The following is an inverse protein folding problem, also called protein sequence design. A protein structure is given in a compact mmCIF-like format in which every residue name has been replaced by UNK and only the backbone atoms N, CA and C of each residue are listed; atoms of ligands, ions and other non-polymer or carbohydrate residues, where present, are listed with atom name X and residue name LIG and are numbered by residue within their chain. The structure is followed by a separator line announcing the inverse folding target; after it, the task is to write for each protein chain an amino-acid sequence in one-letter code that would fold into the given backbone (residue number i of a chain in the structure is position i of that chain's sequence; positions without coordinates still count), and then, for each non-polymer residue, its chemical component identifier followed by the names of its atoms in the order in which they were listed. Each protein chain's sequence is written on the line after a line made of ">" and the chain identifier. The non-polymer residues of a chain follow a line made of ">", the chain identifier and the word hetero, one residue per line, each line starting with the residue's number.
data_IF_254617236377
#
_entry.id   IF_254617236377
#
_cell.length_a   1.000
_cell.length_b   1.000
_cell.length_c   1.000
_cell.angle_alpha   90.00
_cell.angle_beta   90.00
_cell.angle_gamma   90.00
#
_symmetry.space_group_name_H-M   'P 1'
#
loop_
_entity.id
_entity.type
_entity.pdbx_description
1 polymer ?
#
# COMPACT_ATOMS: atom_id res chain seq x y z
N UNK A 1 -18.94 37.11 -28.97
CA UNK A 1 -19.44 36.23 -27.56
C UNK A 1 -18.70 34.98 -27.78
N UNK A 2 -17.51 34.25 -26.72
CA UNK A 2 -17.28 32.96 -27.33
C UNK A 2 -17.61 32.40 -26.20
N UNK A 3 -18.26 31.33 -25.82
CA UNK A 3 -19.05 30.66 -24.60
C UNK A 3 -17.59 29.63 -24.44
N UNK A 4 -17.25 29.93 -23.23
CA UNK A 4 -16.11 28.96 -22.74
C UNK A 4 -17.11 27.57 -22.38
N UNK A 5 -17.52 26.95 -22.72
CA UNK A 5 -18.31 25.83 -22.00
C UNK A 5 -17.01 24.94 -21.23
N UNK A 6 -16.93 25.01 -19.99
CA UNK A 6 -16.84 24.11 -18.72
C UNK A 6 -17.32 22.81 -19.19
N UNK A 7 -16.05 21.78 -19.30
CA UNK A 7 -15.87 20.77 -19.59
C UNK A 7 -16.59 20.24 -18.09
N UNK A 8 -17.69 19.06 -18.35
CA UNK A 8 -17.98 18.73 -16.98
C UNK A 8 -16.95 17.69 -15.93
N UNK A 9 -17.28 18.14 -15.03
CA UNK A 9 -16.13 17.19 -14.17
C UNK A 9 -16.83 16.06 -14.08
N UNK A 10 -16.15 14.61 -14.30
CA UNK A 10 -16.19 13.48 -14.72
C UNK A 10 -16.65 13.23 -13.48
N UNK A 11 -18.16 12.85 -13.21
CA UNK A 11 -18.14 12.34 -11.76
C UNK A 11 -17.45 11.09 -11.33
N UNK A 12 -16.90 10.93 -10.07
CA UNK A 12 -16.69 9.63 -9.59
C UNK A 12 -17.57 8.59 -9.84
N UNK A 13 -17.16 7.38 -10.78
CA UNK A 13 -18.19 6.16 -10.77
C UNK A 13 -17.36 4.84 -10.74
N UNK A 14 -18.15 3.72 -10.77
CA UNK A 14 -17.96 2.64 -10.34
C UNK A 14 -16.64 1.83 -11.32
N UNK A 15 -16.12 1.25 -11.41
CA UNK A 15 -15.54 0.28 -12.63
C UNK A 15 -16.70 -0.25 -13.47
N UNK A 16 -16.80 0.28 -14.51
CA UNK A 16 -17.37 -0.52 -15.77
C UNK A 16 -17.05 -2.28 -15.73
N UNK A 17 -17.86 -2.73 -15.16
CA UNK A 17 -17.45 -4.43 -14.86
C UNK A 17 -17.51 -5.47 -16.27
N UNK A 18 -16.85 -5.75 -16.69
CA UNK A 18 -16.93 -7.05 -17.19
C UNK A 18 -16.17 -8.33 -16.30
N UNK A 19 -15.27 -8.50 -15.30
CA UNK A 19 -15.28 -9.14 -14.09
C UNK A 19 -14.64 -8.65 -13.00
N UNK A 20 -15.17 -8.76 -11.68
CA UNK A 20 -14.65 -8.41 -10.46
C UNK A 20 -13.14 -9.85 -10.54
N UNK A 21 -11.96 -9.21 -10.28
CA UNK A 21 -11.23 -10.17 -9.64
C UNK A 21 -11.71 -10.99 -8.33
N UNK A 22 -10.95 -12.26 -8.58
CA UNK A 22 -11.11 -13.18 -6.91
C UNK A 22 -10.66 -12.20 -6.09
N UNK A 23 -11.73 -11.70 -4.88
CA UNK A 23 -10.84 -11.72 -3.79
C UNK A 23 -10.18 -11.78 -2.83
N UNK A 24 -9.16 -11.64 -1.97
CA UNK A 24 -8.42 -11.80 -1.56
C UNK A 24 -8.37 -10.58 -0.40
N UNK A 25 -8.48 -10.92 0.59
CA UNK A 25 -8.21 -10.03 1.92
C UNK A 25 -7.02 -10.01 2.04
N UNK A 26 -6.38 -8.96 2.59
CA UNK A 26 -5.14 -7.70 3.29
C UNK A 26 -4.33 -9.18 3.80
N UNK A 27 -3.10 -9.23 3.71
CA UNK A 27 -2.62 -10.12 4.32
C UNK A 27 -1.58 -9.02 5.83
N UNK A 28 -2.16 -8.91 6.76
CA UNK A 28 -1.52 -8.25 8.22
C UNK A 28 -0.16 -8.93 8.20
N UNK A 29 1.16 -8.14 8.01
CA UNK A 29 2.61 -8.07 8.14
C UNK A 29 2.93 -6.77 8.88
N UNK A 30 4.33 -7.05 9.60
CA UNK A 30 4.87 -5.74 9.94
C UNK A 30 5.38 -5.29 8.87
N UNK A 31 4.94 -4.03 8.61
CA UNK A 31 5.31 -2.83 7.93
C UNK A 31 5.64 -1.45 8.63
N UNK A 32 7.34 -0.93 7.80
CA UNK A 32 7.82 0.38 8.59
C UNK A 32 6.73 1.49 8.19
N UNK A 33 6.49 2.50 9.38
CA UNK A 33 5.89 3.01 9.42
C UNK A 33 6.84 4.77 8.68
N UNK A 34 6.47 4.77 7.67
CA UNK A 34 7.72 5.53 6.47
C UNK A 34 7.16 7.30 7.23
N UNK A 35 7.74 8.29 6.83
CA UNK A 35 7.27 9.63 7.13
C UNK A 35 5.96 10.04 5.84
N UNK A 36 6.08 9.50 4.58
CA UNK A 36 4.82 9.21 3.89
C UNK A 36 3.46 9.25 4.24
N UNK A 37 3.03 9.95 4.16
CA UNK A 37 1.15 10.06 4.79
C UNK A 37 1.22 9.67 6.66
N UNK A 38 2.12 10.01 6.98
CA UNK A 38 2.30 10.12 8.62
C UNK A 38 3.17 11.07 9.65
N UNK A 39 3.38 12.32 8.71
CA UNK A 39 3.44 13.84 9.04
C UNK A 39 2.00 13.70 9.62
N UNK A 40 2.51 14.66 10.96
CA UNK A 40 1.37 14.86 11.78
C UNK A 40 1.93 16.79 12.92
N UNK A 41 0.67 17.60 13.18
CA UNK A 41 -0.44 17.09 12.19
C UNK A 41 -0.35 17.80 10.81
N UNK A 42 -1.42 17.19 9.80
CA UNK A 42 -1.57 17.28 8.69
C UNK A 42 -2.79 18.39 8.18
N UNK A 43 -3.38 18.96 7.10
CA UNK A 43 -4.01 19.86 6.55
C UNK A 43 -4.96 19.62 5.33
N UNK A 44 -6.37 19.39 5.77
CA UNK A 44 -6.81 18.97 4.00
C UNK A 44 -8.03 19.72 4.34
N UNK A 45 -8.59 20.95 3.37
CA UNK A 45 -9.80 21.95 3.34
C UNK A 45 -9.76 22.43 4.41
N UNK A 46 -8.65 23.45 5.13
CA UNK A 46 -9.01 23.81 6.08
C UNK A 46 -9.02 23.48 7.66
N UNK A 47 -9.02 22.10 7.20
CA UNK A 47 -9.22 21.35 8.78
C UNK A 47 -8.08 20.75 9.00
N UNK A 48 -7.52 20.85 10.10
CA UNK A 48 -6.11 20.14 10.56
C UNK A 48 -6.53 18.78 11.32
N UNK A 49 -5.75 17.70 10.85
CA UNK A 49 -5.92 16.22 11.26
C UNK A 49 -4.56 15.94 11.87
N UNK A 50 -5.06 14.93 12.76
CA UNK A 50 -3.76 14.25 13.46
C UNK A 50 -3.78 12.98 13.16
N UNK A 51 -2.41 12.16 13.19
CA UNK A 51 -1.89 10.89 12.93
C UNK A 51 -1.74 10.47 14.36
N UNK A 52 -2.35 9.09 15.03
CA UNK A 52 -2.38 8.23 15.89
C UNK A 52 -0.85 7.93 15.72
N UNK A 53 -0.10 7.44 17.12
CA UNK A 53 0.73 7.34 17.35
C UNK A 53 1.19 5.54 17.13
N UNK A 54 0.55 4.80 16.86
CA UNK A 54 -0.12 3.42 16.93
C UNK A 54 -1.86 3.42 16.66
N UNK A 55 -1.79 2.26 15.96
CA UNK A 55 -3.54 1.80 15.39
C UNK A 55 -3.57 0.78 16.44
N UNK A 56 -2.78 0.18 17.61
CA UNK A 56 -3.15 -0.70 18.79
C UNK A 56 -4.44 0.00 19.63
N UNK A 57 -5.01 -2.00 19.38
CA UNK A 57 -6.59 -1.13 20.43
C UNK A 57 -7.43 -0.77 19.62
N UNK A 58 -7.23 0.09 18.47
CA UNK A 58 -8.44 1.09 17.90
C UNK A 58 -9.66 -0.06 17.43
N UNK A 59 -10.36 0.67 18.22
CA UNK A 59 -11.78 0.06 17.23
C UNK A 59 -12.77 1.60 17.47
N UNK A 60 -13.97 1.52 16.53
CA UNK A 60 -14.98 2.42 15.81
C UNK A 60 -15.81 1.90 15.08
N UNK A 61 -17.07 2.52 15.38
CA UNK A 61 -18.32 2.69 14.43
C UNK A 61 -18.30 3.80 13.65
N UNK A 62 -18.92 4.07 12.63
CA UNK A 62 -19.28 4.85 11.85
C UNK A 62 -19.77 4.93 10.11
N UNK A 63 -19.60 5.33 9.40
CA UNK A 63 -20.23 5.21 8.00
C UNK A 63 -18.90 4.89 7.05
N UNK A 64 -18.89 3.58 6.58
CA UNK A 64 -17.91 4.23 5.32
C UNK A 64 -18.42 4.43 4.13
N UNK A 65 -17.88 4.53 2.59
CA UNK A 65 -17.89 4.68 1.75
C UNK A 65 -16.38 4.02 0.32
N UNK A 66 -16.87 4.18 -0.21
CA UNK A 66 -15.86 3.33 -1.38
C UNK A 66 -15.55 4.91 -2.06
N UNK A 67 -14.22 5.05 -3.27
CA UNK A 67 -13.76 5.51 -3.48
C UNK A 67 -13.47 4.88 -5.20
N UNK A 68 -13.71 5.69 -6.16
CA UNK A 68 -13.77 5.07 -7.35
C UNK A 68 -12.68 4.89 -8.61
N UNK A 69 -13.10 5.01 -9.83
CA UNK A 69 -12.28 4.90 -11.08
C UNK A 69 -11.71 6.76 -11.23
N UNK A 70 -12.05 7.70 -10.53
CA UNK A 70 -10.51 9.00 -10.69
C UNK A 70 -9.93 8.81 -9.84
N UNK A 71 -9.44 8.00 -9.08
CA UNK A 71 -7.97 7.25 -8.36
C UNK A 71 -7.51 6.88 -9.12
N UNK A 72 -8.21 5.94 -9.51
CA UNK A 72 -7.60 4.47 -9.94
C UNK A 72 -5.84 4.96 -10.82
N UNK A 73 -4.50 4.32 -10.44
CA UNK A 73 -3.45 4.38 -10.93
C UNK A 73 -3.09 5.80 -10.28
N UNK A 74 -3.58 6.27 -9.35
CA UNK A 74 -2.80 7.40 -8.45
C UNK A 74 -1.73 6.71 -7.50
N UNK A 75 -1.15 7.86 -7.15
CA UNK A 75 -0.51 7.67 -5.63
C UNK A 75 -1.53 7.64 -4.29
N UNK A 76 -1.26 6.63 -3.15
CA UNK A 76 -2.06 7.18 -2.34
C UNK A 76 -1.10 7.75 -1.15
N UNK A 77 -1.30 8.28 0.23
CA UNK A 77 -0.59 8.67 0.89
C UNK A 77 0.62 8.36 1.35
N UNK A 78 0.99 7.08 1.10
CA UNK A 78 2.03 6.54 1.77
C UNK A 78 3.12 5.93 0.08
N UNK A 79 2.30 6.47 -0.56
CA UNK A 79 3.01 6.35 -2.12
C UNK A 79 3.05 5.21 -3.04
N UNK A 80 2.21 4.47 -2.24
CA UNK A 80 2.07 3.27 -3.15
C UNK A 80 0.73 3.52 -4.17
N UNK A 81 0.22 2.56 -5.48
CA UNK A 81 -0.36 3.06 -6.17
C UNK A 81 -1.80 2.34 -5.85
N UNK A 82 -2.72 3.52 -6.07
CA UNK A 82 -4.26 3.04 -5.43
C UNK A 82 -4.78 2.03 -7.18
N UNK A 83 -5.52 0.87 -6.71
CA UNK A 83 -5.74 -0.10 -7.23
C UNK A 83 -7.28 -0.17 -6.69
N UNK A 84 -8.48 0.30 -7.62
CA UNK A 84 -9.79 0.11 -6.79
C UNK A 84 -10.18 -1.26 -6.37
N UNK A 85 -9.46 -2.01 -6.83
CA UNK A 85 -9.98 -3.94 -6.77
C UNK A 85 -9.06 -4.11 -5.40
N UNK A 86 -8.16 -3.79 -5.07
CA UNK A 86 -7.10 -4.15 -3.86
C UNK A 86 -7.90 -4.08 -2.98
N UNK A 87 -7.50 -4.93 -1.49
CA UNK A 87 -8.14 -4.80 -0.48
C UNK A 87 -7.23 -3.71 0.71
N UNK A 88 -7.93 -2.09 -0.13
CA UNK A 88 -7.36 -1.10 0.52
C UNK A 88 -8.17 -0.22 1.54
N UNK A 89 -7.97 0.76 1.97
CA UNK A 89 -8.96 1.38 2.58
C UNK A 89 -8.17 2.82 2.85
N UNK A 90 -8.68 4.22 3.36
CA UNK A 90 -8.35 5.31 3.56
C UNK A 90 -9.01 5.66 4.98
N UNK A 91 -8.04 6.31 6.02
CA UNK A 91 -8.64 6.46 7.10
C UNK A 91 -7.74 7.86 7.50
N UNK A 92 -8.08 8.43 8.17
CA UNK A 92 -7.94 10.14 8.49
C UNK A 92 -6.88 10.02 9.63
N UNK A 93 -6.83 9.09 10.55
CA UNK A 93 -5.57 9.39 11.52
C UNK A 93 -5.03 7.69 12.03
N UNK A 94 -5.46 7.19 11.45
CA UNK A 94 -4.70 5.53 11.62
C UNK A 94 -3.42 5.77 11.10
N UNK A 95 -2.15 5.64 11.53
CA UNK A 95 -0.85 5.15 11.47
C UNK A 95 -0.66 4.25 10.14
N UNK A 96 0.41 4.76 8.33
CA UNK A 96 0.00 4.19 7.51
C UNK A 96 1.18 4.02 7.15
N UNK A 97 1.71 2.37 6.73
CA UNK A 97 0.55 1.29 6.52
C UNK A 97 -0.19 1.12 8.25
N UNK A 98 -1.12 0.32 8.39
CA UNK A 98 -1.97 -0.50 9.54
C UNK A 98 -2.84 -1.44 8.45
N UNK A 99 -3.37 -2.02 9.16
CA UNK A 99 -4.73 -3.36 8.75
C UNK A 99 -5.56 -3.06 9.80
N UNK A 100 -6.91 -3.11 9.13
CA UNK A 100 -8.04 -3.06 10.38
C UNK A 100 -8.99 -4.40 9.61
N UNK A 101 -9.67 -4.55 10.39
CA UNK A 101 -11.18 -5.85 10.05
C UNK A 101 -12.38 -4.60 9.95
N UNK A 102 -13.03 -4.60 8.82
CA UNK A 102 -14.07 -4.01 8.66
C UNK A 102 -15.31 -4.71 8.31
N UNK A 103 -16.14 -4.25 9.23
CA UNK A 103 -17.65 -5.42 9.37
C UNK A 103 -18.73 -4.92 9.06
N UNK A 104 -19.48 -4.86 7.85
CA UNK A 104 -20.73 -4.05 7.59
C UNK A 104 -21.96 -4.86 8.37
N UNK A 105 -22.20 -3.91 9.43
CA UNK A 105 -23.08 -3.80 10.44
C UNK A 105 -24.55 -4.20 10.20
N UNK A 106 -24.82 -4.12 9.01
CA UNK A 106 -26.25 -4.63 8.09
C UNK A 106 -26.06 -6.06 7.43
N UNK A 107 -25.48 -6.54 7.86
CA UNK A 107 -25.22 -8.09 7.21
C UNK A 107 -24.10 -9.22 7.39
N UNK A 108 -23.44 -8.52 8.68
CA UNK A 108 -22.60 -9.20 8.89
C UNK A 108 -21.38 -9.59 7.86
N UNK A 109 -20.93 -9.44 7.31
CA UNK A 109 -19.80 -9.80 5.88
C UNK A 109 -18.30 -8.71 6.65
N UNK A 110 -17.67 -9.17 6.82
CA UNK A 110 -16.25 -8.71 7.05
C UNK A 110 -15.19 -8.91 6.04
N UNK A 111 -14.05 -8.10 6.01
CA UNK A 111 -12.74 -8.38 5.39
C UNK A 111 -11.83 -7.36 5.92
N UNK A 112 -10.30 -7.83 5.65
CA UNK A 112 -9.48 -7.29 6.12
C UNK A 112 -8.42 -6.40 5.05
N UNK A 113 -8.42 -5.26 5.61
CA UNK A 113 -8.03 -4.43 4.35
C UNK A 113 -6.37 -3.75 5.03
N UNK A 114 -6.05 -3.01 3.95
CA UNK A 114 -4.91 -2.71 4.15
C UNK A 114 -4.77 -0.65 4.28
N UNK A 115 -4.76 -0.05 5.73
CA UNK A 115 -5.04 0.91 5.21
C UNK A 115 -3.51 1.81 4.99
N UNK A 116 -3.83 2.56 3.81
CA UNK A 116 -2.73 2.78 2.78
C UNK A 116 -2.82 4.67 2.50
N UNK A 117 -3.94 5.23 2.64
CA UNK A 117 -4.36 6.29 2.39
C UNK A 117 -4.94 7.25 3.19
N UNK A 118 -4.76 8.46 3.18
CA UNK A 118 -5.76 9.40 3.88
C UNK A 118 -6.81 10.29 3.81
N UNK A 119 -8.07 9.87 4.64
CA UNK A 119 -9.11 10.35 4.31
C UNK A 119 -9.81 9.49 5.16
N UNK A 120 -11.36 9.58 4.76
CA UNK A 120 -12.10 10.63 4.00
C UNK A 120 -12.08 12.01 4.98
N UNK A 121 -12.42 12.87 4.18
CA UNK A 121 -12.53 14.37 4.64
C UNK A 121 -13.95 14.94 4.83
N UNK A 122 -14.48 13.97 4.23
CA UNK A 122 -16.20 14.25 4.80
C UNK A 122 -16.64 13.89 6.19
N UNK A 123 -17.21 14.81 6.74
CA UNK A 123 -17.59 14.91 8.54
C UNK A 123 -18.24 13.56 8.58
N UNK A 124 -19.19 13.61 7.99
CA UNK A 124 -20.31 11.70 8.32
C UNK A 124 -19.30 10.80 7.86
N UNK A 125 -18.39 10.37 7.75
CA UNK A 125 -17.51 9.25 6.95
C UNK A 125 -16.10 9.09 7.81
N UNK A 126 -16.46 7.56 8.17
CA UNK A 126 -15.20 7.08 9.19
C UNK A 126 -13.98 6.52 8.38
N UNK A 127 -14.61 5.89 7.30
CA UNK A 127 -13.17 5.42 6.59
C UNK A 127 -13.81 4.86 5.17
N UNK A 128 -13.04 5.81 3.88
CA UNK A 128 -13.66 5.23 2.47
C UNK A 128 -12.55 3.76 1.92
N UNK A 129 -13.41 3.01 1.20
CA UNK A 129 -12.74 1.67 0.99
C UNK A 129 -13.02 1.76 -0.45
N UNK A 130 -11.58 0.33 -0.86
CA UNK A 130 -11.79 0.29 -2.69
C UNK A 130 -13.32 -0.07 -2.86
N UNK A 131 -13.22 -0.21 -4.17
CA UNK A 131 -15.00 -0.73 -4.80
C UNK A 131 -14.63 -2.18 -4.07
N UNK A 132 -13.35 -3.54 -4.57
CA UNK A 132 -13.25 -4.49 -4.31
C UNK A 132 -14.35 -4.91 -3.08
N UNK A 133 -13.32 -4.01 -2.19
CA UNK A 133 -14.14 -4.62 -0.56
C UNK A 133 -15.45 -3.87 -0.52
N UNK A 134 -16.15 -2.90 -1.39
CA UNK A 134 -17.02 -2.87 -0.86
C UNK A 134 -17.98 -3.49 -1.48
N UNK A 135 -17.47 -3.97 -2.21
CA UNK A 135 -18.60 -5.47 -3.11
C UNK A 135 -18.48 -6.86 -2.11
N UNK A 136 -17.55 -6.78 -1.52
CA UNK A 136 -17.06 -8.40 -1.03
C UNK A 136 -18.01 -8.00 0.32
N UNK A 137 -18.19 -6.65 0.86
CA UNK A 137 -19.31 -6.15 2.53
C UNK A 137 -20.66 -6.16 1.83
N UNK A 138 -21.00 -6.36 0.24
CA UNK A 138 -22.02 -5.66 0.02
C UNK A 138 -22.62 -4.48 0.00
N UNK A 139 -22.08 -3.79 -0.32
CA UNK A 139 -22.70 -2.56 -0.03
C UNK A 139 -22.09 -1.09 -1.61
N UNK A 140 -21.72 -1.75 -2.56
CA UNK A 140 -21.46 -1.29 -3.26
C UNK A 140 -22.16 -0.50 -4.57
N UNK A 141 -23.00 -0.78 -4.21
CA UNK A 141 -24.80 -0.22 -4.90
C UNK A 141 -25.32 0.85 -4.04
N UNK A 142 -25.07 0.57 -2.89
CA UNK A 142 -25.56 1.62 -2.05
C UNK A 142 -24.80 2.64 -1.59
N UNK A 143 -23.43 2.81 -2.06
CA UNK A 143 -22.29 3.97 -2.10
C UNK A 143 -22.25 4.18 -0.30
N UNK A 144 -22.61 3.26 0.74
CA UNK A 144 -22.75 3.79 2.09
C UNK A 144 -23.20 2.80 2.75
N UNK A 145 -22.64 2.28 3.87
CA UNK A 145 -23.35 1.68 5.03
C UNK A 145 -22.50 2.09 6.20
N UNK A 146 -23.37 1.62 7.31
CA UNK A 146 -22.19 1.32 8.62
C UNK A 146 -21.50 -0.15 8.75
N UNK A 147 -20.40 0.59 9.18
CA UNK A 147 -19.46 -0.82 9.81
C UNK A 147 -18.62 -0.60 10.81
N UNK A 148 -18.54 -1.49 11.37
CA UNK A 148 -17.29 -1.41 12.74
C UNK A 148 -15.96 -1.55 12.31
N UNK A 149 -15.16 -0.79 12.56
CA UNK A 149 -13.74 -1.26 12.45
C UNK A 149 -13.04 -1.43 13.46
N UNK A 150 -11.97 -2.41 13.42
CA UNK A 150 -10.92 -3.05 14.12
C UNK A 150 -9.66 -3.32 13.79
N UNK A 151 -8.64 -2.47 14.54
CA UNK A 151 -7.58 -2.61 13.92
C UNK A 151 -6.94 -3.87 14.28
N UNK A 152 -5.79 -4.59 13.49
CA UNK A 152 -5.40 -5.77 13.57
C UNK A 152 -4.12 -5.40 14.38
N UNK A 153 -3.59 -6.04 15.39
CA UNK A 153 -2.52 -5.79 16.16
C UNK A 153 -1.58 -6.93 15.76
N UNK A 154 -0.19 -6.33 15.38
CA UNK A 154 0.62 -7.37 14.92
C UNK A 154 1.68 -7.29 16.48
N UNK A 155 1.22 -7.21 17.11
CA UNK A 155 1.98 -7.31 18.38
C UNK A 155 2.28 -8.96 18.58
N UNK A 156 3.14 -9.52 18.25
CA UNK A 156 2.90 -11.12 18.55
C UNK A 156 3.00 -11.81 17.39
N UNK A 157 2.92 -11.36 15.85
CA UNK A 157 2.94 -11.84 14.89
C UNK A 157 4.40 -11.83 14.78
N UNK A 158 5.04 -13.64 15.05
CA UNK A 158 6.49 -13.76 14.99
C UNK A 158 7.15 -13.10 13.91
N UNK A 159 7.86 -11.84 14.06
CA UNK A 159 8.94 -11.77 13.07
C UNK A 159 9.68 -12.56 13.04
N UNK A 160 9.63 -13.58 12.74
CA UNK A 160 10.38 -14.81 12.87
C UNK A 160 9.29 -15.46 11.44
N UNK A 161 8.84 -14.68 10.88
CA UNK A 161 7.82 -15.50 9.62
C UNK A 161 8.75 -15.67 8.64
N UNK A 162 8.94 -16.66 8.54
CA UNK A 162 10.05 -17.42 7.59
C UNK A 162 9.01 -16.80 5.97
N UNK A 163 9.79 -16.35 5.48
CA UNK A 163 9.48 -16.35 4.10
C UNK A 163 8.98 -17.38 2.64
N UNK A 164 9.19 -18.50 3.56
CA UNK A 164 8.95 -19.55 2.91
C UNK A 164 7.20 -19.86 1.76
N UNK A 165 6.27 -18.52 2.11
CA UNK A 165 5.47 -18.56 1.80
C UNK A 165 5.17 -17.26 1.29
N UNK A 166 6.15 -16.17 1.29
CA UNK A 166 6.27 -15.04 0.54
C UNK A 166 6.40 -14.79 -0.74
N UNK A 167 6.10 -14.60 -2.00
CA UNK A 167 6.37 -14.39 -3.43
C UNK A 167 7.63 -13.38 -3.30
N UNK A 168 8.18 -12.75 -2.05
CA UNK A 168 9.21 -12.00 -2.60
C UNK A 168 10.41 -11.97 -1.52
N UNK A 169 11.56 -12.30 -2.18
CA UNK A 169 12.67 -12.79 -0.89
C UNK A 169 13.78 -11.89 -1.41
N UNK A 170 13.76 -10.74 -2.78
CA UNK A 170 14.72 -9.77 -2.95
C UNK A 170 14.28 -8.59 -2.95
N UNK A 171 15.35 -7.83 -2.90
CA UNK A 171 15.23 -6.41 -3.14
C UNK A 171 16.13 -6.16 -4.47
N UNK A 172 15.03 -5.49 -5.58
CA UNK A 172 16.01 -5.06 -6.78
C UNK A 172 16.58 -3.60 -6.16
N UNK A 173 17.54 -3.42 -6.69
CA UNK A 173 18.61 -1.92 -6.61
C UNK A 173 18.53 -1.44 -8.24
N UNK A 174 18.42 -2.34 -9.21
CA UNK A 174 18.16 -1.58 -10.64
C UNK A 174 18.48 -2.71 -11.53
N UNK A 175 18.24 -2.21 -12.66
CA UNK A 175 18.94 -2.95 -13.93
C UNK A 175 19.87 -2.40 -14.97
N UNK A 176 20.98 -2.94 -15.12
CA UNK A 176 21.98 -1.74 -16.07
C UNK A 176 22.36 -2.04 -17.50
N UNK A 177 22.43 -1.52 -18.24
CA UNK A 177 23.35 -1.85 -19.44
C UNK A 177 24.74 -2.65 -19.76
N UNK A 178 25.05 -1.64 -18.57
CA UNK A 178 26.65 -2.34 -18.11
C UNK A 178 26.89 -2.77 -17.20
N UNK A 179 27.71 -4.39 -17.26
CA UNK A 179 27.92 -5.24 -16.46
C UNK A 179 28.62 -4.94 -15.60
N UNK A 180 29.99 -3.98 -15.85
CA UNK A 180 30.92 -3.42 -14.73
C UNK A 180 29.92 -2.80 -13.64
N UNK A 181 28.78 -1.88 -14.16
CA UNK A 181 28.04 -1.09 -13.53
C UNK A 181 27.36 -1.92 -12.21
N UNK A 182 26.80 -2.85 -13.06
CA UNK A 182 26.20 -3.70 -12.05
C UNK A 182 26.86 -4.35 -11.19
N UNK A 183 28.17 -4.80 -11.30
CA UNK A 183 29.38 -5.10 -10.53
C UNK A 183 29.81 -4.62 -9.70
N UNK A 184 30.46 -2.89 -10.03
CA UNK A 184 30.40 -2.01 -8.90
C UNK A 184 30.10 -1.89 -8.02
N UNK A 185 28.36 -1.74 -8.09
CA UNK A 185 26.86 -1.55 -7.23
C UNK A 185 27.17 -2.56 -6.39
N UNK A 186 27.27 -3.82 -6.95
CA UNK A 186 27.17 -5.06 -6.15
C UNK A 186 27.94 -5.04 -5.24
N UNK A 187 29.61 -4.94 -5.42
CA UNK A 187 30.41 -5.00 -4.53
C UNK A 187 30.57 -4.12 -3.27
N UNK A 188 30.20 -2.72 -3.86
CA UNK A 188 30.16 -1.43 -2.85
C UNK A 188 28.90 -2.12 -1.81
N UNK A 189 27.35 -2.74 -2.16
CA UNK A 189 26.72 -3.19 -1.29
C UNK A 189 27.22 -4.36 -0.66
N UNK A 190 27.90 -5.25 -0.87
CA UNK A 190 28.61 -6.31 -0.26
C UNK A 190 29.36 -5.96 0.97
N UNK A 191 30.45 -5.27 0.49
CA UNK A 191 31.42 -4.55 1.29
C UNK A 191 30.99 -4.20 2.33
N UNK A 192 29.49 -2.49 2.00
CA UNK A 192 29.20 -1.67 3.23
C UNK A 192 28.33 -2.43 4.03
N UNK A 193 27.29 -3.47 3.69
CA UNK A 193 26.35 -4.14 4.72
C UNK A 193 26.49 -5.21 4.67
N UNK A 194 27.45 -6.49 4.19
CA UNK A 194 27.24 -7.64 4.16
C UNK A 194 26.34 -8.38 3.47
N UNK A 195 25.51 -7.87 2.85
CA UNK A 195 24.78 -8.93 2.00
C UNK A 195 24.47 -9.76 0.91
N UNK A 196 24.17 -10.61 1.06
CA UNK A 196 24.19 -11.51 -0.36
C UNK A 196 23.31 -10.49 -1.58
N UNK A 197 24.50 -10.24 -2.85
CA UNK A 197 23.87 -9.74 -3.80
C UNK A 197 24.13 -10.80 -4.89
N UNK A 198 23.44 -10.78 -5.97
CA UNK A 198 23.22 -11.23 -7.35
C UNK A 198 23.18 -10.55 -8.23
N UNK A 199 23.87 -10.70 -9.61
CA UNK A 199 23.33 -10.07 -10.99
C UNK A 199 23.04 -11.44 -11.59
N UNK A 200 21.65 -10.85 -12.64
CA UNK A 200 21.16 -11.32 -13.45
C UNK A 200 21.01 -10.95 -14.74
N UNK A 201 21.38 -11.84 -15.93
CA UNK A 201 20.67 -10.94 -17.04
C UNK A 201 19.02 -11.47 -17.12
N UNK A 202 18.58 -10.42 -17.35
CA UNK A 202 17.14 -10.05 -18.22
C UNK A 202 17.10 -8.94 -19.13
N UNK A 203 15.74 -9.46 -19.90
CA UNK A 203 15.60 -9.19 -20.94
C UNK A 203 14.32 -7.97 -21.04
N UNK A 204 14.85 -6.57 -20.89
CA UNK A 204 13.64 -5.40 -20.59
C UNK A 204 13.19 -4.86 -22.19
N UNK A 205 12.53 -4.47 -22.42
CA UNK A 205 12.13 -3.92 -23.57
C UNK A 205 12.93 -4.57 -24.98
N UNK A 206 13.26 -5.51 -24.64
CA UNK A 206 14.18 -6.22 -26.55
C UNK A 206 16.12 -5.38 -26.18
N UNK A 207 16.20 -5.12 -24.76
CA UNK A 207 17.33 -4.84 -24.16
C UNK A 207 17.89 -6.01 -23.40
N UNK A 208 18.92 -6.54 -23.26
CA UNK A 208 19.68 -7.58 -22.21
C UNK A 208 20.30 -6.21 -21.29
N UNK A 209 19.95 -6.68 -20.05
CA UNK A 209 20.13 -5.29 -18.71
C UNK A 209 20.62 -6.78 -17.92
N UNK A 210 21.75 -5.91 -16.69
CA UNK A 210 21.90 -7.16 -15.63
C UNK A 210 21.29 -6.22 -14.37
N UNK A 211 20.43 -6.94 -13.88
CA UNK A 211 19.54 -6.62 -12.69
C UNK A 211 20.03 -7.21 -11.56
N UNK A 212 20.62 -5.91 -10.50
CA UNK A 212 21.12 -6.40 -9.51
C UNK A 212 20.38 -6.20 -8.17
N UNK A 213 20.26 -7.69 -7.34
CA UNK A 213 19.13 -8.04 -6.57
C UNK A 213 20.01 -8.46 -4.96
N UNK A 214 19.76 -8.16 -3.92
CA UNK A 214 20.07 -8.55 -2.46
C UNK A 214 18.84 -9.14 -1.91
N UNK A 215 19.96 -10.20 -1.39
CA UNK A 215 19.17 -11.65 -1.05
C UNK A 215 19.53 -12.62 -1.09
N UNK A 216 18.49 -13.79 -1.11
CA UNK A 216 17.37 -14.33 -0.56
C UNK A 216 17.27 -13.66 1.03
N UNK A 217 16.24 -13.03 1.06
CA UNK A 217 16.17 -13.20 2.44
C UNK A 217 15.18 -14.19 3.29
N UNK A 218 15.86 -14.51 4.39
CA UNK A 218 14.75 -15.80 5.19
C UNK A 218 13.84 -15.09 5.59
N UNK A 219 13.61 -13.63 6.37
CA UNK A 219 12.15 -13.13 7.40
C UNK A 219 11.87 -11.81 6.32
N UNK A 220 11.05 -11.56 6.51
CA UNK A 220 10.15 -10.10 6.28
C UNK A 220 11.03 -9.17 6.94
N UNK A 221 11.48 -9.39 8.29
CA UNK A 221 11.75 -8.17 9.19
C UNK A 221 13.90 -8.14 8.59
N UNK A 222 14.14 -8.89 8.04
CA UNK A 222 15.20 -8.75 7.53
C UNK A 222 15.42 -7.84 6.22
N UNK A 223 14.40 -8.94 5.41
CA UNK A 223 14.13 -7.96 4.22
C UNK A 223 13.84 -6.21 4.21
N UNK A 224 12.84 -5.88 5.35
CA UNK A 224 12.59 -4.56 5.57
C UNK A 224 13.73 -3.77 6.31
N UNK A 225 14.52 -4.37 6.82
CA UNK A 225 15.71 -4.04 7.84
C UNK A 225 16.57 -3.31 6.58
N UNK A 226 16.71 -4.02 5.70
CA UNK A 226 17.59 -4.20 4.27
C UNK A 226 17.26 -2.92 3.78
N UNK A 227 15.91 -2.81 2.93
CA UNK A 227 14.77 -1.66 2.32
C UNK A 227 15.33 -0.95 2.93
N UNK A 228 14.97 -0.19 4.11
CA UNK A 228 15.17 0.80 4.95
C UNK A 228 16.43 1.46 5.14
N UNK A 229 17.93 0.63 5.42
CA UNK A 229 19.09 0.88 5.29
C UNK A 229 19.80 1.25 3.66
N UNK A 230 19.01 0.24 2.83
CA UNK A 230 19.42 1.01 1.49
C UNK A 230 18.78 2.40 0.80
N UNK A 231 17.83 2.71 1.21
CA UNK A 231 16.67 3.96 1.17
C UNK A 231 17.55 5.02 1.65
N UNK A 232 17.87 5.05 3.07
CA UNK A 232 18.30 5.76 3.65
C UNK A 232 19.87 6.13 3.43
N UNK A 233 20.16 5.22 2.43
CA UNK A 233 21.94 5.69 1.72
C UNK A 233 21.53 6.11 -0.12
N UNK A 234 20.35 6.23 -0.39
CA UNK A 234 20.20 6.78 -1.44
C UNK A 234 20.04 6.54 -2.37
N UNK A 235 20.01 5.03 -2.31
CA UNK A 235 19.66 3.79 -3.45
C UNK A 235 17.69 3.85 -3.10
N UNK A 236 17.46 3.86 -4.16
CA UNK A 236 15.91 4.29 -4.10
C UNK A 236 15.67 4.30 -5.49
N UNK A 237 14.11 3.89 -5.59
CA UNK A 237 12.83 3.25 -5.03
C UNK A 237 13.54 1.89 -5.45
N UNK A 238 13.13 1.06 -4.02
CA UNK A 238 13.77 -0.65 -4.38
C UNK A 238 12.54 -1.13 -4.36
N UNK A 239 12.17 -2.45 -5.14
CA UNK A 239 11.48 -3.06 -6.15
C UNK A 239 11.45 -4.34 -5.03
N UNK A 240 10.36 -5.04 -4.78
CA UNK A 240 10.61 -6.35 -4.23
C UNK A 240 10.66 -7.02 -5.35
N UNK A 241 11.20 -8.40 -5.23
CA UNK A 241 10.77 -9.22 -6.23
C UNK A 241 11.08 -10.83 -5.41
N UNK A 242 10.32 -11.86 -6.44
CA UNK A 242 10.34 -13.25 -5.75
C UNK A 242 11.68 -13.58 -6.00
#
# INVERSE_FOLDING_TARGET
>A
MVACASAPRSADHAPVQSEVPAWQDAVPQPDPLLPAGNTTPYQVLGKTYEVMATAEAYQAQGIASWYGMKFQGRPTANGEIFDVYAPTAAHRSLPIPSYVRVTNLNNDRSVVLRVNDRGPFHPDRLIDLSYGAAVQLGFAEQGTTRVAIEAINLAGIDDRRSLSGSTYRFLQLGAYRSEQTATELAQSVRQRWGYLVSIDPVDINGARMHRVRVGPFEHMAALEQASSRLINSGYGPLLRIP
#
